data_IF_436853613958
#
_entry.id   IF_436853613958
#
_cell.length_a   1.000
_cell.length_b   1.000
_cell.length_c   1.000
_cell.angle_alpha   90.00
_cell.angle_beta   90.00
_cell.angle_gamma   90.00
#
_symmetry.space_group_name_H-M   'P 1'
#
loop_
_entity.id
_entity.type
_entity.pdbx_description
1 polymer ?
#
# COMPACT_ATOMS: atom_id res chain seq x y z
N UNK A 1 -3.61 -21.28 -2.16
CA UNK A 1 -4.69 -19.83 -1.81
C UNK A 1 -5.25 -19.62 -0.50
N UNK A 2 -4.95 -19.56 0.08
CA UNK A 2 -5.98 -18.78 1.24
C UNK A 2 -7.07 -17.50 1.14
N UNK A 3 -8.09 -17.93 0.61
CA UNK A 3 -9.19 -17.22 0.29
C UNK A 3 -9.77 -16.75 1.48
N UNK A 4 -9.86 -17.04 2.19
CA UNK A 4 -10.13 -16.40 3.71
C UNK A 4 -9.35 -15.29 3.95
N UNK A 5 -8.01 -15.17 3.66
CA UNK A 5 -7.84 -14.36 4.38
C UNK A 5 -7.66 -13.23 3.15
N UNK A 6 -7.89 -13.24 2.30
CA UNK A 6 -7.71 -12.01 1.33
C UNK A 6 -9.29 -11.84 1.23
N UNK A 7 -10.42 -11.92 1.87
CA UNK A 7 -11.67 -11.86 1.44
C UNK A 7 -11.84 -11.15 3.62
N UNK A 8 -11.02 -11.71 4.38
CA UNK A 8 -10.98 -10.83 5.84
C UNK A 8 -10.46 -9.38 5.59
N UNK A 9 -9.24 -9.63 4.60
CA UNK A 9 -8.78 -7.74 4.19
C UNK A 9 -9.52 -7.43 3.31
N UNK A 10 -10.36 -7.79 2.39
CA UNK A 10 -11.60 -7.18 1.43
C UNK A 10 -12.30 -6.63 2.53
N UNK A 11 -12.60 -7.84 3.76
CA UNK A 11 -13.83 -6.84 4.50
C UNK A 11 -13.32 -6.01 5.54
N UNK A 12 -12.06 -5.45 5.62
CA UNK A 12 -11.40 -4.70 6.65
C UNK A 12 -11.28 -3.24 5.65
N UNK A 13 -10.83 -3.28 4.35
CA UNK A 13 -11.07 -2.31 3.82
C UNK A 13 -12.28 -1.90 3.08
N UNK A 14 -13.51 -2.77 3.38
CA UNK A 14 -14.94 -1.92 2.56
C UNK A 14 -15.56 -1.84 4.05
N UNK A 15 -14.95 -1.81 5.21
CA UNK A 15 -15.26 -1.56 6.31
C UNK A 15 -14.05 -1.70 7.54
N UNK A 16 -13.78 -0.30 7.32
CA UNK A 16 -12.49 0.00 8.01
C UNK A 16 -12.53 0.43 9.15
N UNK A 17 -11.55 -1.23 10.28
CA UNK A 17 -11.87 -0.95 11.53
C UNK A 17 -10.67 -0.44 11.90
N UNK A 18 -11.13 0.34 13.12
CA UNK A 18 -9.69 0.75 13.94
C UNK A 18 -8.86 0.60 13.75
N UNK A 19 -8.29 -1.07 14.55
CA UNK A 19 -7.72 -1.17 14.88
C UNK A 19 -6.45 -1.54 13.28
N UNK A 20 -6.89 -1.67 11.68
CA UNK A 20 -6.29 -1.97 11.35
C UNK A 20 -5.90 -0.73 10.51
N UNK A 21 -6.73 0.76 11.07
CA UNK A 21 -6.26 2.14 10.68
C UNK A 21 -4.76 2.44 11.51
N UNK A 22 -4.50 3.64 11.00
CA UNK A 22 -2.97 4.39 11.78
C UNK A 22 -3.75 4.73 12.95
N UNK A 23 -2.99 4.65 13.99
CA UNK A 23 -3.55 5.46 15.35
C UNK A 23 -4.29 6.91 15.11
N UNK A 24 -5.16 6.69 15.95
CA UNK A 24 -5.99 8.28 16.05
C UNK A 24 -5.03 9.82 16.35
N UNK A 25 -4.35 9.43 16.80
CA UNK A 25 -2.97 10.45 17.23
C UNK A 25 -2.74 10.63 15.95
N UNK A 26 -2.28 10.21 14.78
CA UNK A 26 -1.68 10.51 13.61
C UNK A 26 -2.62 10.51 12.79
N UNK A 27 -3.72 10.20 12.85
CA UNK A 27 -5.08 11.10 11.53
C UNK A 27 -5.05 12.51 12.15
N UNK A 28 -4.91 12.55 13.64
CA UNK A 28 -5.45 13.83 13.80
C UNK A 28 -4.40 15.09 13.79
N UNK A 29 -3.34 14.28 13.63
CA UNK A 29 -2.02 15.02 12.99
C UNK A 29 -2.23 15.71 11.27
N UNK A 30 -3.00 15.01 10.76
CA UNK A 30 -2.54 15.14 9.44
C UNK A 30 -3.37 16.14 8.88
N UNK A 31 -2.80 17.34 9.00
CA UNK A 31 -3.41 18.80 7.97
C UNK A 31 -3.36 18.81 6.51
N UNK A 32 -2.75 18.06 5.77
CA UNK A 32 -2.90 17.79 4.94
C UNK A 32 -4.15 16.57 4.03
N UNK A 33 -5.22 17.56 3.21
CA UNK A 33 -5.64 16.68 1.91
C UNK A 33 -5.79 16.38 1.09
N UNK A 34 -7.09 15.37 0.19
CA UNK A 34 -6.81 14.62 -0.75
C UNK A 34 -6.04 14.81 -1.79
N UNK A 35 -5.61 16.37 -2.17
CA UNK A 35 -4.61 16.90 -3.13
C UNK A 35 -2.87 16.65 -2.40
N UNK A 36 -2.77 16.48 -1.70
CA UNK A 36 -1.63 15.78 -1.36
C UNK A 36 -1.44 14.53 -1.70
N UNK A 37 -2.04 13.87 -1.64
CA UNK A 37 -1.63 12.71 -2.63
C UNK A 37 -1.20 12.78 -4.12
N UNK A 38 -1.92 13.96 -4.61
CA UNK A 38 -1.21 13.61 -6.02
C UNK A 38 0.36 14.37 -6.14
N UNK A 39 0.73 14.48 -5.74
CA UNK A 39 2.47 14.52 -5.26
C UNK A 39 2.97 13.50 -5.68
N UNK A 40 2.26 12.28 -5.40
CA UNK A 40 2.64 10.70 -5.40
C UNK A 40 1.78 9.92 -6.67
N UNK A 41 1.69 10.86 -7.29
CA UNK A 41 0.27 9.93 -8.18
C UNK A 41 -0.53 9.41 -8.06
N UNK A 42 -1.53 9.33 -6.50
CA UNK A 42 -2.27 8.49 -6.29
C UNK A 42 -3.40 9.57 -6.02
N UNK A 43 -4.58 8.92 -6.59
CA UNK A 43 -5.93 10.10 -6.79
C UNK A 43 -6.48 9.87 -5.28
N UNK A 44 -6.55 9.35 -4.61
CA UNK A 44 -7.55 9.54 -3.32
C UNK A 44 -8.74 8.64 -3.82
N UNK A 45 -9.05 8.30 -4.82
CA UNK A 45 -11.01 8.49 -4.79
C UNK A 45 -10.90 6.67 -4.44
N UNK A 46 -10.06 5.63 -4.63
CA UNK A 46 -10.07 4.54 -4.49
C UNK A 46 -9.55 4.38 -2.51
N UNK A 47 -10.08 3.00 -1.92
CA UNK A 47 -9.77 2.83 -0.66
C UNK A 47 -7.85 2.62 -0.91
N UNK A 48 -7.26 2.59 -0.29
CA UNK A 48 -5.83 3.12 -0.11
C UNK A 48 -5.29 2.34 1.02
N UNK A 49 -4.26 1.06 0.92
CA UNK A 49 -3.94 -0.27 1.65
C UNK A 49 -2.36 0.53 1.76
N UNK A 50 -2.41 0.68 2.85
CA UNK A 50 -0.59 0.71 3.18
C UNK A 50 -0.43 -0.22 3.47
N UNK A 51 1.43 -0.87 3.09
CA UNK A 51 2.05 -1.59 3.88
C UNK A 51 3.62 -1.17 3.70
N UNK A 52 3.85 -0.59 5.15
CA UNK A 52 5.50 -0.13 5.43
C UNK A 52 6.06 -1.81 6.08
N UNK A 53 7.64 -1.46 5.19
CA UNK A 53 8.41 -2.75 5.56
C UNK A 53 10.01 -2.00 5.62
N UNK A 54 10.31 -2.73 6.54
CA UNK A 54 11.73 -2.24 7.15
C UNK A 54 13.07 -3.00 6.99
N UNK A 55 12.49 -4.31 6.37
CA UNK A 55 13.89 -5.60 6.20
C UNK A 55 13.29 -6.24 4.86
N UNK A 56 14.25 -7.01 4.37
CA UNK A 56 14.00 -7.87 2.84
C UNK A 56 13.60 -9.30 3.85
N UNK A 57 13.22 -9.50 4.82
CA UNK A 57 12.25 -10.46 5.12
C UNK A 57 10.99 -10.46 5.32
N UNK A 58 10.53 -9.29 4.59
CA UNK A 58 8.81 -9.10 4.35
C UNK A 58 8.54 -9.02 2.96
N UNK A 59 9.32 -9.88 1.90
CA UNK A 59 9.30 -10.15 1.37
C UNK A 59 7.65 -10.84 0.54
N UNK A 60 7.49 -11.79 1.80
CA UNK A 60 5.93 -12.82 1.97
C UNK A 60 5.04 -11.88 2.41
N UNK A 61 5.23 -10.98 2.83
CA UNK A 61 3.88 -9.85 3.72
C UNK A 61 3.83 -9.64 2.05
N UNK A 62 4.23 -8.77 1.32
CA UNK A 62 4.13 -8.13 -0.02
C UNK A 62 3.53 -8.48 -0.90
N UNK A 63 4.44 -10.12 -1.17
CA UNK A 63 3.74 -11.12 -2.05
C UNK A 63 2.44 -11.80 -1.73
N UNK A 64 1.91 -11.73 -0.57
CA UNK A 64 0.67 -12.15 -0.19
C UNK A 64 -0.09 -11.07 -0.48
N UNK A 65 0.37 -9.76 -0.25
CA UNK A 65 -0.77 -8.29 -0.33
C UNK A 65 -0.77 -8.46 -1.52
N UNK A 66 0.22 -8.48 -2.99
CA UNK A 66 -0.30 -7.85 -4.22
C UNK A 66 -0.91 -9.06 -4.80
N UNK A 67 -0.61 -10.84 -4.01
CA UNK A 67 -2.19 -11.55 -4.42
C UNK A 67 -3.18 -11.32 -3.89
N UNK A 68 -3.53 -10.22 -2.85
CA UNK A 68 -4.75 -10.48 -2.32
C UNK A 68 -5.18 -9.01 -3.30
N UNK A 69 -4.68 -8.08 -3.66
CA UNK A 69 -4.88 -6.89 -4.76
C UNK A 69 -5.23 -7.02 -5.69
N UNK A 70 -4.57 -8.13 -6.81
CA UNK A 70 -5.22 -8.99 -7.87
C UNK A 70 -6.38 -10.06 -7.54
N UNK A 71 -6.53 -10.51 -6.36
CA UNK A 71 -7.88 -11.31 -6.12
C UNK A 71 -9.04 -10.07 -5.83
N UNK A 72 -8.95 -9.03 -5.56
CA UNK A 72 -9.59 -8.08 -5.10
C UNK A 72 -10.43 -7.77 -6.70
N UNK A 73 -8.92 -7.36 -7.29
CA UNK A 73 -9.59 -7.03 -8.72
C UNK A 73 -10.42 -8.02 -9.60
N UNK A 74 -9.85 -9.12 -9.36
CA UNK A 74 -11.12 -10.07 -10.00
C UNK A 74 -12.13 -10.21 -9.59
N UNK A 75 -12.81 -9.92 -8.33
CA UNK A 75 -13.54 -9.45 -7.46
C UNK A 75 -14.38 -8.34 -7.87
N UNK A 76 -14.03 -7.69 -8.80
CA UNK A 76 -14.37 -6.04 -8.87
C UNK A 76 -14.07 -5.19 -7.64
N UNK A 77 -13.37 -5.26 -6.60
CA UNK A 77 -13.35 -4.48 -5.36
C UNK A 77 -11.92 -3.85 -6.17
N UNK A 78 -11.56 -2.55 -6.17
CA UNK A 78 -10.84 -1.83 -7.18
C UNK A 78 -10.02 -1.06 -5.68
N UNK A 79 -8.54 -1.07 -5.59
CA UNK A 79 -7.80 -0.62 -4.24
C UNK A 79 -6.62 -0.34 -4.81
N UNK A 80 -6.16 0.80 -4.19
CA UNK A 80 -4.89 1.29 -4.19
C UNK A 80 -4.05 0.80 -3.33
N UNK A 81 -3.01 -0.05 -3.64
CA UNK A 81 -1.86 -0.70 -2.88
C UNK A 81 -0.76 0.37 -2.98
N UNK A 82 -0.01 0.86 -1.55
CA UNK A 82 0.86 1.36 -1.80
C UNK A 82 1.93 0.75 -0.59
N UNK A 83 3.14 0.41 -0.99
CA UNK A 83 4.15 -0.08 -0.36
C UNK A 83 5.00 1.27 -0.31
N UNK A 84 5.55 1.08 1.13
CA UNK A 84 6.59 2.03 1.83
C UNK A 84 7.26 1.29 2.18
N UNK A 85 8.92 1.33 0.96
CA UNK A 85 9.82 0.85 1.79
C UNK A 85 11.12 1.47 2.55
N UNK A 86 11.14 1.20 4.02
CA UNK A 86 12.24 2.26 4.60
C UNK A 86 13.63 0.57 4.77
N UNK A 87 13.89 -0.32 3.70
CA UNK A 87 15.10 -0.96 4.04
C UNK A 87 16.42 -0.14 3.25
N UNK A 88 17.10 -0.24 3.73
CA UNK A 88 18.07 -0.07 2.81
C UNK A 88 18.93 -0.66 1.93
N UNK A 89 18.29 -1.92 1.54
CA UNK A 89 18.18 -2.71 0.81
C UNK A 89 17.34 -2.89 -0.72
N UNK A 90 17.72 -3.43 -1.64
CA UNK A 90 17.51 -4.02 -2.69
C UNK A 90 15.95 -4.60 -3.36
N UNK A 91 14.97 -4.13 -2.64
CA UNK A 91 13.39 -5.46 -2.53
C UNK A 91 12.97 -5.01 -3.18
N UNK A 92 13.20 -3.93 -4.22
CA UNK A 92 12.81 -3.87 -5.72
C UNK A 92 13.42 -4.85 -6.77
N UNK A 93 14.46 -5.20 -6.63
CA UNK A 93 15.34 -6.41 -7.15
C UNK A 93 14.77 -7.88 -6.78
N UNK A 94 14.69 -8.16 -5.70
CA UNK A 94 13.79 -9.24 -5.25
C UNK A 94 12.45 -9.70 -5.44
N UNK A 95 11.63 -8.29 -5.92
CA UNK A 95 10.40 -8.32 -6.41
C UNK A 95 10.37 -8.49 -8.04
N UNK A 96 10.83 -7.87 -8.39
CA UNK A 96 11.39 -8.10 -9.95
C UNK A 96 11.74 -9.70 -10.35
N UNK A 97 12.66 -10.10 -9.51
CA UNK A 97 12.66 -11.65 -9.88
C UNK A 97 11.80 -12.66 -8.87
N UNK A 98 10.48 -12.03 -8.67
CA UNK A 98 10.09 -12.80 -7.96
C UNK A 98 8.83 -13.09 -9.04
N UNK A 99 8.26 -14.23 -9.75
CA UNK A 99 7.15 -14.57 -10.83
C UNK A 99 5.59 -13.84 -10.68
N UNK A 100 5.30 -12.64 -9.84
CA UNK A 100 4.84 -11.37 -9.29
C UNK A 100 5.07 -10.44 -10.52
N UNK A 101 6.22 -10.03 -11.62
CA UNK A 101 6.57 -9.23 -11.80
C UNK A 101 5.60 -7.73 -12.22
N UNK A 102 5.88 -7.46 -10.66
CA UNK A 102 4.84 -6.15 -10.77
C UNK A 102 6.00 -5.31 -11.66
N UNK A 103 4.72 -4.30 -12.54
CA UNK A 103 5.16 -3.12 -13.21
C UNK A 103 5.74 -1.91 -11.74
N UNK A 104 7.21 -2.16 -11.54
CA UNK A 104 7.59 -0.98 -10.92
C UNK A 104 7.92 0.01 -11.61
N UNK A 105 6.91 0.98 -11.49
CA UNK A 105 7.01 2.51 -12.10
C UNK A 105 7.95 3.27 -11.65
N UNK A 106 9.58 3.42 -11.61
CA UNK A 106 9.85 4.36 -11.27
C UNK A 106 10.02 4.96 -12.89
N UNK A 107 9.33 6.49 -12.80
CA UNK A 107 9.52 7.64 -13.26
C UNK A 107 8.65 7.09 -14.74
N UNK A 108 7.39 7.43 -14.80
CA UNK A 108 5.82 7.71 -15.53
C UNK A 108 6.61 6.87 -16.80
N UNK A 109 5.66 5.56 -17.43
CA UNK A 109 5.07 5.87 -18.96
C UNK A 109 3.92 5.08 -18.53
N UNK A 110 2.66 5.57 -18.48
CA UNK A 110 1.35 5.03 -18.26
C UNK A 110 1.03 4.20 -19.77
N UNK A 111 0.72 2.97 -19.96
CA UNK A 111 0.78 2.27 -21.04
C UNK A 111 -0.77 2.24 -20.17
N UNK A 112 -2.19 2.92 -20.81
CA UNK A 112 -3.32 3.16 -20.02
C UNK A 112 -3.57 3.69 -19.21
N UNK A 113 -4.12 4.92 -19.24
CA UNK A 113 -4.53 6.13 -18.07
C UNK A 113 -5.68 5.33 -17.38
N UNK A 114 -6.36 3.74 -17.44
CA UNK A 114 -7.58 3.83 -17.01
C UNK A 114 -7.29 1.93 -16.69
N UNK A 115 -6.64 2.25 -15.61
CA UNK A 115 -6.43 0.75 -14.71
C UNK A 115 -6.96 1.58 -13.41
N UNK A 116 -8.14 0.93 -12.97
CA UNK A 116 -8.99 1.20 -11.30
C UNK A 116 -7.40 0.40 -10.69
N UNK A 117 -7.46 0.78 -9.31
CA UNK A 117 -6.65 -0.11 -8.39
C UNK A 117 -5.01 -0.03 -8.52
N UNK A 118 -3.96 0.81 -8.53
CA UNK A 118 -2.64 0.67 -9.09
C UNK A 118 -1.91 0.29 -7.62
N UNK A 119 -1.09 -0.37 -8.32
CA UNK A 119 0.36 -0.34 -7.32
C UNK A 119 0.92 0.89 -7.19
N UNK A 120 1.67 0.91 -5.96
CA UNK A 120 2.54 1.81 -6.04
C UNK A 120 3.76 1.57 -4.81
N UNK A 121 4.94 1.82 -5.23
CA UNK A 121 5.95 1.48 -4.22
C UNK A 121 6.95 2.76 -4.27
N UNK A 122 6.93 2.85 -2.85
CA UNK A 122 7.84 4.82 -2.74
C UNK A 122 8.65 4.09 -1.47
N UNK A 123 9.81 4.95 -1.26
CA UNK A 123 11.20 4.72 -0.81
C UNK A 123 10.84 5.81 0.31
N UNK A 124 10.45 5.27 1.17
CA UNK A 124 9.76 6.31 2.33
C UNK A 124 10.79 7.11 3.34
N UNK A 125 12.61 6.70 3.02
CA UNK A 125 13.91 7.88 2.67
C UNK A 125 13.14 9.53 2.24
N UNK A 126 12.68 9.10 0.73
CA UNK A 126 12.58 10.36 0.43
C UNK A 126 10.85 10.71 0.52
N UNK A 127 10.27 10.40 1.86
CA UNK A 127 8.94 11.26 1.89
C UNK A 127 9.04 11.58 3.33
N UNK A 128 8.29 12.84 3.50
CA UNK A 128 8.54 13.72 4.26
C UNK A 128 7.47 13.24 5.69
N UNK A 129 7.93 13.52 6.71
CA UNK A 129 6.91 13.35 7.90
C UNK A 129 5.67 13.09 7.62
N UNK A 130 5.58 14.32 7.24
CA UNK A 130 4.32 15.25 6.89
C UNK A 130 3.30 13.95 5.38
N UNK A 131 4.38 13.72 4.67
CA UNK A 131 3.62 12.98 3.46
C UNK A 131 3.45 11.55 4.14
N UNK A 132 4.60 10.97 5.00
CA UNK A 132 4.09 9.80 5.84
C UNK A 132 2.55 9.87 6.44
N UNK A 133 2.59 10.85 7.41
CA UNK A 133 1.25 10.74 8.15
C UNK A 133 -0.21 11.36 7.61
N UNK A 134 0.13 12.07 6.14
CA UNK A 134 -0.65 12.10 4.95
C UNK A 134 -1.38 10.51 4.48
N UNK A 135 -0.22 9.70 4.29
CA UNK A 135 -0.66 8.26 3.69
C UNK A 135 -1.16 7.58 4.87
N UNK A 136 -0.63 7.41 6.29
CA UNK A 136 -0.69 6.77 7.04
C UNK A 136 -2.44 7.29 7.69
N UNK A 137 -2.87 8.46 7.11
CA UNK A 137 -4.24 8.46 7.72
C UNK A 137 -4.98 8.48 6.52
N UNK A 138 -4.91 8.22 5.16
CA UNK A 138 -5.78 7.91 3.94
C UNK A 138 -6.23 6.75 4.10
N UNK A 139 -4.89 6.01 4.42
CA UNK A 139 -4.98 4.13 4.41
C UNK A 139 -6.08 3.88 5.45
N UNK A 140 -6.64 3.27 4.57
CA UNK A 140 -8.34 2.33 5.04
C UNK A 140 -7.84 0.63 5.65
N UNK A 141 -6.35 0.62 5.51
CA UNK A 141 -6.12 -0.65 5.63
C UNK A 141 -3.98 -0.32 6.52
N UNK A 142 -3.50 -0.08 7.37
CA UNK A 142 -2.06 -0.11 7.33
C UNK A 142 -1.71 -1.01 7.86
N UNK A 143 -0.73 -1.56 7.46
CA UNK A 143 -0.01 -3.21 7.77
C UNK A 143 1.59 -2.14 8.16
N UNK A 144 2.35 -2.85 9.11
CA UNK A 144 3.51 -2.21 9.64
C UNK A 144 4.24 -3.31 9.65
N UNK A 145 5.46 -3.90 9.21
CA UNK A 145 5.98 -5.06 9.16
C UNK A 145 6.87 -4.95 10.65
N UNK A 146 7.34 -3.96 11.63
CA UNK A 146 7.42 -3.03 12.96
C UNK A 146 6.36 -3.63 13.83
N UNK A 147 4.66 -3.84 13.45
CA UNK A 147 4.32 -3.50 14.45
C UNK A 147 3.87 -5.28 14.41
N UNK A 148 4.44 -6.00 13.87
CA UNK A 148 4.27 -7.30 14.51
C UNK A 148 3.93 -7.78 15.62
N UNK A 149 2.77 -7.94 15.95
CA UNK A 149 1.76 -8.86 17.11
C UNK A 149 0.57 -9.33 16.20
N UNK A 150 0.47 -10.30 15.16
CA UNK A 150 -0.57 -10.86 14.87
C UNK A 150 0.05 -12.35 14.84
#
# INVERSE_FOLDING_TARGET
MMPTLFNSLASAVLYPVQELRAEGQAIGRNRRGQSGLWGWAISGDLPIVLLSITSEESITSVTTLIQAHRYWRQKGLDVDLVILNNSPGGYQQGLQKSDYGVNFMPGLKPVCWIKRGRLFVRNGEHLSAEDKLLLMSVACLYLDDRARGY
#
